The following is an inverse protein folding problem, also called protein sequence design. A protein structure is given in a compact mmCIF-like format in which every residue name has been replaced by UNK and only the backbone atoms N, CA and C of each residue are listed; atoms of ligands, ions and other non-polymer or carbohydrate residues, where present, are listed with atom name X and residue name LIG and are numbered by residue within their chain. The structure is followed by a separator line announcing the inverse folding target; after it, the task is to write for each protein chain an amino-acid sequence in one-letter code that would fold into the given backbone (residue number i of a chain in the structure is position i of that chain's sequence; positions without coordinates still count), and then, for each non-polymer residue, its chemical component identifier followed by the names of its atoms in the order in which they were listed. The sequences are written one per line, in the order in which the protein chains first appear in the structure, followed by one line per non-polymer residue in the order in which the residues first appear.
data_IF_707727960791
#
_entry.id   IF_707727960791
#
_cell.length_a   1.000
_cell.length_b   1.000
_cell.length_c   1.000
_cell.angle_alpha   90.00
_cell.angle_beta   90.00
_cell.angle_gamma   90.00
#
_symmetry.space_group_name_H-M   'P 1'
#
loop_
_entity.id
_entity.type
_entity.pdbx_description
1 polymer ?
#
# COMPACT_ATOMS: atom_id res chain seq x y z
N UNK A 1 17.65 55.86 16.38
CA UNK A 1 16.92 55.33 15.74
C UNK A 1 18.03 53.63 15.06
N UNK A 2 16.75 52.72 15.41
CA UNK A 2 17.53 51.68 14.62
C UNK A 2 16.60 50.48 15.07
N UNK A 3 15.56 50.38 14.51
CA UNK A 3 14.39 49.31 14.01
C UNK A 3 14.47 48.10 13.79
N UNK A 4 14.47 47.09 14.27
CA UNK A 4 14.57 45.51 14.15
C UNK A 4 13.20 45.17 13.36
N UNK A 5 13.32 44.74 11.78
CA UNK A 5 12.37 44.29 11.09
C UNK A 5 11.45 42.72 11.92
N UNK A 6 10.55 42.60 12.30
CA UNK A 6 9.73 41.44 12.62
C UNK A 6 9.89 40.42 11.64
N UNK A 7 10.08 39.33 11.87
CA UNK A 7 9.79 38.00 10.68
C UNK A 7 8.45 38.08 10.96
N UNK A 8 7.34 38.19 9.83
CA UNK A 8 5.89 38.09 9.59
C UNK A 8 6.45 36.22 9.07
N UNK A 9 5.59 35.23 10.01
CA UNK A 9 5.95 33.98 9.98
C UNK A 9 4.48 33.95 8.73
N UNK A 10 4.67 33.13 7.45
CA UNK A 10 3.16 33.10 6.95
C UNK A 10 2.89 31.63 7.71
N UNK A 11 1.13 31.87 8.41
CA UNK A 11 0.63 30.93 8.17
C UNK A 11 -0.23 30.29 7.43
N UNK A 12 0.44 30.90 6.24
CA UNK A 12 -0.74 30.46 4.61
C UNK A 12 0.17 29.37 3.53
N UNK A 13 1.23 28.40 4.31
CA UNK A 13 1.11 27.42 3.64
C UNK A 13 0.44 25.81 3.69
N UNK A 14 -0.22 25.92 5.02
CA UNK A 14 -0.87 24.40 4.89
C UNK A 14 -2.11 24.53 4.48
N UNK A 15 -2.61 25.54 4.06
CA UNK A 15 -3.94 25.67 3.62
C UNK A 15 -3.99 25.05 1.89
N UNK A 16 -2.96 24.91 1.20
CA UNK A 16 -3.25 24.86 0.23
C UNK A 16 -2.75 23.38 -0.29
N UNK A 17 -3.02 22.02 0.47
CA UNK A 17 -2.90 20.84 0.16
C UNK A 17 -4.35 20.12 0.58
N UNK A 18 -5.31 20.88 1.29
CA UNK A 18 -6.69 20.32 1.48
C UNK A 18 -7.41 20.35 0.16
N UNK A 19 -6.84 19.75 -0.86
CA UNK A 19 -7.76 19.65 -2.24
C UNK A 19 -8.84 19.04 -1.62
N UNK A 20 -10.53 19.41 -1.66
CA UNK A 20 -11.45 18.87 -1.46
C UNK A 20 -11.94 18.33 -2.53
N UNK A 21 -11.36 16.75 -2.43
CA UNK A 21 -11.95 16.05 -3.34
C UNK A 21 -13.37 15.39 -3.30
N UNK A 22 -13.71 15.57 -4.82
CA UNK A 22 -15.41 15.51 -4.79
C UNK A 22 -15.65 14.15 -4.78
N UNK A 23 -16.68 13.60 -3.26
CA UNK A 23 -16.89 12.58 -2.92
C UNK A 23 -17.42 11.43 -4.14
N UNK A 24 -17.36 11.40 -4.79
CA UNK A 24 -17.75 10.94 -6.24
C UNK A 24 -16.66 10.10 -6.84
N UNK A 25 -15.62 9.90 -6.95
CA UNK A 25 -14.27 8.93 -7.29
C UNK A 25 -13.31 8.55 -6.37
N UNK A 26 -13.43 8.04 -5.27
CA UNK A 26 -12.16 7.39 -4.47
C UNK A 26 -11.83 6.38 -5.50
N UNK A 27 -10.39 6.22 -6.44
CA UNK A 27 -10.11 5.08 -6.98
C UNK A 27 -9.54 3.57 -6.33
N UNK A 28 -9.15 2.53 -6.92
CA UNK A 28 -9.20 1.19 -6.29
C UNK A 28 -8.39 0.86 -5.35
N UNK A 29 -7.28 1.95 -4.69
CA UNK A 29 -6.36 1.93 -3.65
C UNK A 29 -6.98 2.98 -2.22
N UNK A 30 -7.73 2.03 -1.71
CA UNK A 30 -8.25 2.88 -0.12
C UNK A 30 -7.04 3.03 0.74
N UNK A 31 -6.18 2.50 0.97
CA UNK A 31 -5.00 2.29 1.98
C UNK A 31 -3.94 1.97 1.60
N UNK A 32 -2.60 2.64 1.48
CA UNK A 32 -1.68 2.15 1.51
C UNK A 32 -0.32 2.20 2.10
N UNK A 33 0.70 1.48 2.22
CA UNK A 33 1.98 2.09 3.16
C UNK A 33 3.13 2.10 2.43
N UNK A 34 3.98 2.38 2.51
CA UNK A 34 5.32 2.62 1.97
C UNK A 34 6.57 1.96 2.76
N UNK A 35 7.27 1.50 2.40
CA UNK A 35 8.75 1.12 2.82
C UNK A 35 8.47 0.58 4.40
N UNK A 36 7.65 -0.28 4.75
CA UNK A 36 7.55 -0.35 6.27
C UNK A 36 8.41 -1.30 6.30
N UNK A 37 8.71 -1.42 7.95
CA UNK A 37 9.89 -2.42 8.10
C UNK A 37 9.44 -3.44 8.63
N UNK A 38 9.83 -5.15 8.16
CA UNK A 38 9.22 -6.41 8.33
C UNK A 38 9.37 -6.32 9.94
N UNK A 39 10.45 -5.99 10.19
CA UNK A 39 11.04 -6.49 12.10
C UNK A 39 10.09 -5.82 12.78
N UNK A 40 9.03 -4.25 12.67
CA UNK A 40 8.20 -3.71 12.92
C UNK A 40 6.81 -4.34 13.28
N UNK A 41 6.56 -5.49 12.21
CA UNK A 41 5.48 -5.56 12.36
C UNK A 41 5.70 -6.95 13.11
N UNK A 42 3.74 -6.82 13.94
CA UNK A 42 3.42 -8.30 15.18
C UNK A 42 3.01 -9.48 14.24
N UNK A 43 4.02 -9.88 14.15
CA UNK A 43 3.90 -11.20 13.16
C UNK A 43 2.67 -12.74 13.93
N UNK A 44 3.06 -12.34 15.52
CA UNK A 44 2.63 -13.61 16.47
C UNK A 44 0.73 -12.85 16.49
N UNK A 45 0.68 -11.74 16.82
CA UNK A 45 -0.97 -11.12 16.66
C UNK A 45 -1.61 -10.85 15.61
N UNK A 46 -0.75 -11.04 14.04
CA UNK A 46 -1.19 -10.55 12.74
C UNK A 46 -1.55 -9.39 13.20
N UNK A 47 -0.33 -8.33 13.11
CA UNK A 47 -0.89 -6.88 13.53
C UNK A 47 -0.09 -6.29 12.51
N UNK A 48 -0.32 -5.46 11.23
CA UNK A 48 0.38 -4.79 10.62
C UNK A 48 -0.16 -3.40 10.48
N UNK A 49 0.54 -2.75 11.80
CA UNK A 49 0.07 -1.52 12.14
C UNK A 49 0.14 -0.34 12.33
N UNK A 50 -0.78 0.50 11.64
CA UNK A 50 -0.41 1.93 10.92
C UNK A 50 -1.69 2.84 11.42
N UNK A 51 -1.17 4.46 11.41
CA UNK A 51 -1.73 5.53 11.16
C UNK A 51 -2.82 6.26 9.90
N UNK A 52 -3.59 5.85 10.03
CA UNK A 52 -4.03 6.34 8.70
C UNK A 52 -4.27 7.87 8.82
N UNK A 53 -3.64 8.38 7.52
CA UNK A 53 -3.83 9.87 7.95
C UNK A 53 -5.14 10.56 7.64
N UNK A 54 -5.51 11.90 8.76
CA UNK A 54 -6.81 12.18 8.73
C UNK A 54 -7.82 11.54 9.41
N UNK A 55 -7.34 10.62 9.98
CA UNK A 55 -8.23 9.75 10.94
C UNK A 55 -8.40 9.88 12.77
N UNK A 56 -7.18 10.93 12.79
CA UNK A 56 -7.34 11.80 13.99
C UNK A 56 -8.74 13.07 14.61
N UNK A 57 -9.32 13.18 13.46
CA UNK A 57 -10.08 14.71 13.96
C UNK A 57 -10.13 15.52 14.35
N UNK A 58 -10.18 16.41 14.36
CA UNK A 58 -9.91 18.06 14.57
C UNK A 58 -9.22 18.02 15.63
N UNK A 59 -8.56 18.93 15.91
CA UNK A 59 -7.92 19.02 17.38
C UNK A 59 -6.83 18.74 17.73
N UNK A 60 -6.14 19.19 19.03
CA UNK A 60 -4.75 18.80 19.97
C UNK A 60 -4.82 17.17 20.09
N UNK A 61 -4.33 16.07 20.09
CA UNK A 61 -4.01 15.20 20.74
C UNK A 61 -3.54 15.81 22.61
N UNK A 62 -4.22 14.82 23.56
CA UNK A 62 -3.87 15.06 25.20
C UNK A 62 -2.89 14.79 25.00
N UNK A 63 -1.79 15.44 25.80
CA UNK A 63 -0.81 15.07 26.32
C UNK A 63 -0.46 13.71 26.60
N UNK A 64 -1.18 13.33 27.85
CA UNK A 64 -1.25 12.17 28.28
C UNK A 64 -2.32 11.29 27.74
N UNK A 65 -2.76 11.17 26.34
CA UNK A 65 -3.37 10.16 25.72
C UNK A 65 -2.33 9.32 24.95
N UNK A 66 -2.93 7.63 25.43
CA UNK A 66 -2.08 6.51 25.05
C UNK A 66 -2.31 6.53 23.12
N UNK A 67 -1.39 6.77 22.97
CA UNK A 67 -0.48 6.58 21.60
C UNK A 67 -0.87 5.82 20.49
N UNK A 68 -0.66 4.58 21.60
CA UNK A 68 -0.66 2.89 20.72
C UNK A 68 -2.14 2.93 20.60
N UNK A 69 -3.12 3.89 20.96
CA UNK A 69 -4.80 3.31 20.39
C UNK A 69 -5.17 4.76 18.89
N UNK A 70 -4.05 5.35 18.26
CA UNK A 70 -4.03 6.26 17.35
C UNK A 70 -3.69 5.47 15.86
N UNK A 71 -3.46 3.81 16.21
CA UNK A 71 -2.85 2.87 15.00
C UNK A 71 -4.36 1.95 14.50
N UNK A 72 -4.15 1.52 14.03
CA UNK A 72 -5.04 0.13 12.88
C UNK A 72 -4.67 -0.76 12.52
N UNK A 73 -5.05 -1.71 12.30
CA UNK A 73 -4.26 -3.19 11.63
C UNK A 73 -5.15 -3.14 10.45
N UNK A 74 -4.10 -3.31 9.37
CA UNK A 74 -4.01 -3.62 7.73
C UNK A 74 -3.97 -4.97 7.63
N UNK A 75 -3.35 -5.85 8.36
CA UNK A 75 -3.43 -7.46 7.96
C UNK A 75 -4.25 -8.29 6.66
N UNK A 76 -5.54 -7.71 7.43
CA UNK A 76 -6.65 -8.06 6.78
C UNK A 76 -6.90 -7.37 5.05
N UNK A 77 -5.93 -6.74 4.82
CA UNK A 77 -6.21 -6.18 3.51
C UNK A 77 -5.99 -7.12 2.40
N UNK A 78 -6.92 -6.72 1.59
CA UNK A 78 -6.29 -7.69 -0.10
C UNK A 78 -5.82 -6.29 -1.35
N UNK A 79 -4.89 -6.85 -2.14
CA UNK A 79 -4.26 -5.71 -2.79
C UNK A 79 -3.29 -6.47 -3.51
N UNK A 80 -2.30 -5.48 -3.71
CA UNK A 80 -0.40 -5.60 -4.25
C UNK A 80 0.29 -5.22 -3.11
N UNK A 81 1.37 -5.88 -3.39
CA UNK A 81 2.57 -5.65 -2.58
C UNK A 81 3.82 -5.79 -3.09
N UNK A 82 4.90 -4.67 -2.64
CA UNK A 82 5.97 -5.05 -3.56
C UNK A 82 7.52 -5.50 -2.33
N UNK A 83 8.13 -6.22 -2.02
CA UNK A 83 9.04 -6.39 -1.16
C UNK A 83 10.20 -6.00 -1.71
N UNK A 84 11.28 -5.42 -1.08
CA UNK A 84 12.36 -4.55 -1.16
C UNK A 84 13.37 -5.22 -0.15
N UNK A 85 14.89 -4.99 -0.61
CA UNK A 85 16.31 -4.94 0.07
C UNK A 85 16.77 -4.24 0.63
N UNK A 86 17.42 -3.42 1.69
CA UNK A 86 17.36 -2.40 2.65
C UNK A 86 18.00 -1.36 1.86
N UNK A 87 18.49 -1.38 0.07
CA UNK A 87 18.68 -0.40 -0.50
C UNK A 87 17.53 0.25 -1.66
N UNK A 88 15.92 -0.36 -1.17
CA UNK A 88 15.30 0.09 -1.88
C UNK A 88 15.01 -0.85 -3.41
N UNK A 89 15.81 -1.75 -3.59
CA UNK A 89 16.03 -2.51 -4.57
C UNK A 89 14.17 -3.22 -4.66
N UNK A 90 13.59 -3.42 -5.84
CA UNK A 90 12.19 -4.39 -5.49
C UNK A 90 12.92 -6.25 -5.75
N UNK A 91 12.76 -7.14 -4.74
CA UNK A 91 13.09 -8.36 -4.60
C UNK A 91 11.84 -9.08 -5.74
N UNK A 92 10.60 -8.46 -4.73
CA UNK A 92 9.42 -9.14 -5.00
C UNK A 92 8.15 -8.62 -5.22
N UNK A 93 7.25 -8.98 -6.10
CA UNK A 93 5.87 -7.86 -6.35
C UNK A 93 5.01 -9.45 -6.30
N UNK A 94 3.91 -8.94 -5.73
CA UNK A 94 2.58 -9.88 -5.87
C UNK A 94 1.13 -9.57 -5.36
N UNK A 95 0.51 -10.23 -5.33
CA UNK A 95 -1.31 -9.86 -4.39
C UNK A 95 -1.31 -10.85 -3.90
N UNK A 96 -2.24 -10.14 -2.92
CA UNK A 96 -2.72 -10.87 -1.88
C UNK A 96 -5.01 -10.62 -2.28
N UNK A 97 -5.30 -11.66 -2.18
CA UNK A 97 -7.12 -11.93 -2.17
C UNK A 97 -7.48 -12.62 -3.12
N UNK A 98 -7.14 -13.07 -4.34
CA UNK A 98 -7.36 -13.96 -5.55
C UNK A 98 -8.57 -15.23 -4.27
N UNK A 99 -9.58 -14.63 -5.22
CA UNK A 99 -10.69 -15.81 -4.50
C UNK A 99 -10.48 -16.90 -5.67
N UNK A 100 -10.34 -18.14 -5.52
CA UNK A 100 -10.85 -19.37 -6.30
C UNK A 100 -12.21 -20.11 -6.06
N UNK A 101 -12.40 -20.56 -6.97
CA UNK A 101 -14.32 -21.28 -6.94
C UNK A 101 -14.43 -21.87 -6.26
N UNK A 102 -13.80 -22.28 -5.06
CA UNK A 102 -13.82 -23.18 -3.56
C UNK A 102 -13.21 -22.70 -2.76
N UNK A 103 -12.09 -21.63 -2.56
CA UNK A 103 -12.13 -20.89 -1.75
C UNK A 103 -12.76 -19.84 -0.74
N UNK A 104 -12.83 -20.22 0.40
CA UNK A 104 -13.28 -18.94 1.38
C UNK A 104 -12.73 -17.88 1.82
N UNK A 105 -12.95 -17.00 0.72
CA UNK A 105 -11.85 -15.09 1.15
C UNK A 105 -10.31 -15.60 0.54
N UNK A 106 -9.82 -15.27 -0.36
CA UNK A 106 -8.76 -14.97 -0.63
C UNK A 106 -7.77 -14.93 0.40
N UNK A 107 -6.10 -15.22 0.51
CA UNK A 107 -5.33 -14.36 1.82
C UNK A 107 -5.37 -13.02 1.81
N UNK A 108 -5.03 -12.49 2.35
CA UNK A 108 -4.94 -11.02 3.26
C UNK A 108 -3.07 -10.61 2.56
N UNK A 109 -3.13 -9.44 2.72
CA UNK A 109 -1.75 -9.38 2.62
C UNK A 109 -1.03 -9.44 3.79
N UNK A 110 -0.96 -9.83 4.93
CA UNK A 110 -0.60 -10.07 6.12
C UNK A 110 -0.22 -11.29 5.61
N UNK A 111 -0.98 -12.32 5.64
CA UNK A 111 -0.67 -13.82 5.14
C UNK A 111 0.25 -13.87 4.52
N UNK A 112 0.32 -13.28 3.41
CA UNK A 112 1.32 -13.38 2.24
C UNK A 112 2.51 -13.12 2.40
N UNK A 113 2.61 -11.79 3.10
CA UNK A 113 4.11 -11.08 3.65
C UNK A 113 4.68 -12.31 4.54
N UNK A 114 3.78 -12.77 5.16
CA UNK A 114 4.24 -14.00 6.54
C UNK A 114 4.90 -14.91 5.72
N UNK A 115 4.05 -15.87 4.86
CA UNK A 115 4.65 -16.85 3.80
C UNK A 115 6.08 -16.01 3.49
N UNK A 116 5.86 -14.92 3.26
CA UNK A 116 7.79 -14.36 2.51
C UNK A 116 8.47 -14.76 3.80
N UNK A 117 8.06 -14.23 4.87
CA UNK A 117 9.11 -14.33 5.78
C UNK A 117 9.37 -15.58 6.62
N UNK A 118 8.80 -16.63 6.05
CA UNK A 118 8.84 -17.91 6.64
C UNK A 118 9.79 -18.73 5.13
N UNK A 119 9.56 -18.38 3.90
CA UNK A 119 9.81 -18.81 2.75
C UNK A 119 11.50 -19.04 2.84
N UNK A 120 11.88 -19.08 1.50
CA UNK A 120 13.33 -19.80 1.39
C UNK A 120 13.75 -18.01 0.81
N UNK A 121 13.18 -16.86 0.30
CA UNK A 121 13.49 -16.00 0.07
C UNK A 121 13.52 -14.51 1.51
N UNK A 122 13.23 -15.29 2.15
CA UNK A 122 12.80 -14.63 3.69
C UNK A 122 14.00 -13.44 4.41
N UNK A 123 15.16 -13.64 3.68
CA UNK A 123 16.43 -12.57 4.07
C UNK A 123 16.93 -11.60 3.09
N UNK A 124 16.38 -11.95 2.01
CA UNK A 124 16.08 -11.02 0.53
C UNK A 124 15.77 -10.19 0.46
N UNK A 125 14.70 -9.76 1.52
CA UNK A 125 13.79 -8.28 1.96
C UNK A 125 13.80 -7.70 3.75
N UNK A 126 13.63 -6.60 3.50
CA UNK A 126 13.74 -6.00 4.85
C UNK A 126 12.45 -5.00 4.89
N UNK A 127 12.18 -4.62 3.94
CA UNK A 127 10.88 -3.25 3.56
C UNK A 127 9.54 -3.92 2.41
N UNK A 128 8.55 -3.33 3.06
CA UNK A 128 7.42 -3.60 1.61
C UNK A 128 6.67 -2.55 1.91
N UNK A 129 5.88 -2.28 0.40
CA UNK A 129 5.00 -1.44 0.34
C UNK A 129 3.79 -2.37 0.31
N UNK A 130 2.69 -1.43 0.49
CA UNK A 130 1.58 -2.40 0.11
C UNK A 130 0.27 -1.62 -0.42
N UNK A 131 -0.37 -1.77 -1.01
CA UNK A 131 -1.39 -1.40 -1.69
C UNK A 131 -3.02 -1.39 -1.34
N UNK A 132 -3.77 -1.33 -0.80
CA UNK A 132 -5.19 -2.38 -0.07
C UNK A 132 -6.31 -1.41 -1.22
N UNK A 133 -6.96 -2.76 -1.45
CA UNK A 133 -8.29 -2.21 -2.55
C UNK A 133 -9.64 -2.46 -1.68
N UNK A 134 -9.20 -2.85 0.00
CA UNK A 134 -10.39 -2.53 0.84
C UNK A 134 -10.77 -1.22 1.66
N UNK A 135 -12.17 -0.85 1.68
CA UNK A 135 -12.38 0.06 2.40
C UNK A 135 -13.11 -0.89 4.11
N UNK A 136 -13.40 0.23 4.64
CA UNK A 136 -13.83 0.55 6.12
C UNK A 136 -14.51 1.85 6.33
N UNK A 137 -15.23 1.45 7.51
CA UNK A 137 -15.49 2.41 8.67
C UNK A 137 -15.01 3.52 9.03
N UNK A 138 -14.61 5.21 8.89
CA UNK A 138 -14.15 5.95 9.02
C UNK A 138 -13.91 6.02 10.34
N UNK A 139 -12.57 5.82 10.99
CA UNK A 139 -12.91 6.04 12.64
C UNK A 139 -12.18 6.96 13.02
N UNK A 140 -12.51 7.77 14.13
CA UNK A 140 -12.13 8.83 14.81
C UNK A 140 -11.23 8.01 15.94
N UNK A 141 -9.49 7.82 15.48
CA UNK A 141 -9.51 7.15 16.21
C UNK A 141 -8.67 7.80 17.99
N UNK A 142 -9.13 8.93 17.99
CA UNK A 142 -9.10 9.74 19.67
C UNK A 142 -10.24 8.92 19.91
N UNK A 143 -11.28 9.39 19.36
CA UNK A 143 -12.96 8.36 19.89
C UNK A 143 -13.12 7.03 20.21
N UNK A 144 -12.18 6.45 19.55
CA UNK A 144 -13.15 4.70 19.11
C UNK A 144 -12.55 4.18 21.25
N UNK A 145 -13.51 3.65 21.58
CA UNK A 145 -12.97 2.82 22.91
C UNK A 145 -12.71 1.43 23.03
N UNK A 146 -13.06 0.88 21.95
CA UNK A 146 -13.08 -0.39 21.86
C UNK A 146 -11.72 -1.26 20.35
N UNK A 147 -10.96 -1.91 21.23
CA UNK A 147 -9.90 -1.97 20.34
C UNK A 147 -10.10 -2.70 19.49
N UNK A 148 -11.68 -3.90 19.43
CA UNK A 148 -11.59 -5.00 18.20
C UNK A 148 -11.53 -3.69 17.14
N UNK A 149 -12.18 -2.56 16.81
CA UNK A 149 -12.85 -1.80 15.83
C UNK A 149 -11.79 -1.29 15.20
N UNK A 150 -10.62 -0.98 15.81
CA UNK A 150 -8.94 -0.94 15.15
C UNK A 150 -8.06 -1.75 15.18
N UNK A 151 -8.45 -2.83 16.13
CA UNK A 151 -7.50 -4.19 15.61
C UNK A 151 -8.10 -5.22 14.48
N UNK A 152 -9.29 -5.42 15.07
CA UNK A 152 -9.63 -5.96 13.69
C UNK A 152 -11.06 -5.93 13.25
N UNK A 153 -10.71 -4.68 12.16
CA UNK A 153 -11.81 -3.67 11.33
C UNK A 153 -12.60 -4.75 10.31
N UNK A 154 -13.40 -4.50 10.13
CA UNK A 154 -14.33 -5.03 9.28
C UNK A 154 -13.76 -4.68 7.84
N UNK A 155 -13.08 -5.61 7.26
CA UNK A 155 -13.04 -4.92 5.33
C UNK A 155 -13.82 -5.31 4.48
N UNK A 156 -14.04 -4.61 3.37
CA UNK A 156 -15.41 -4.77 2.33
C UNK A 156 -15.21 -4.04 1.38
N UNK A 157 -14.62 -4.72 -0.29
CA UNK A 157 -14.56 -4.45 -1.29
C UNK A 157 -15.72 -3.63 -1.93
N UNK A 158 -15.77 -2.69 -2.17
CA UNK A 158 -16.70 -2.21 -2.93
C UNK A 158 -16.41 -1.68 -4.50
N UNK A 159 -17.18 -2.39 -5.31
CA UNK A 159 -16.63 -2.31 -6.95
C UNK A 159 -17.29 -1.64 -7.15
N UNK A 160 -16.21 -0.66 -8.04
CA UNK A 160 -17.15 0.40 -8.72
C UNK A 160 -17.29 -0.74 -10.62
N UNK A 161 -18.39 -0.52 -10.92
CA UNK A 161 -19.28 -1.04 -12.45
C UNK A 161 -19.24 -2.40 -12.64
N UNK A 162 -18.21 -2.94 -13.09
CA UNK A 162 -18.10 -4.60 -12.93
C UNK A 162 -16.50 -4.89 -12.99
N UNK A 163 -16.12 -4.05 -12.00
CA UNK A 163 -14.77 -4.30 -11.86
C UNK A 163 -14.61 -5.66 -10.41
N UNK A 164 -14.38 -6.68 -11.18
CA UNK A 164 -13.82 -7.45 -9.99
C UNK A 164 -12.47 -7.74 -9.05
N UNK A 165 -12.78 -7.84 -8.22
CA UNK A 165 -11.23 -7.69 -7.39
C UNK A 165 -10.28 -8.45 -7.89
N UNK A 166 -10.48 -9.99 -8.35
CA UNK A 166 -10.17 -10.69 -8.95
C UNK A 166 -8.61 -10.21 -10.42
N UNK A 167 -9.45 -9.19 -11.22
CA UNK A 167 -9.65 -8.81 -12.33
C UNK A 167 -7.60 -7.98 -12.33
N UNK A 168 -8.60 -6.60 -11.07
CA UNK A 168 -7.98 -6.05 -10.44
C UNK A 168 -6.50 -6.42 -10.21
N UNK A 169 -6.69 -7.15 -9.02
CA UNK A 169 -5.19 -8.15 -8.69
C UNK A 169 -4.09 -8.68 -9.58
N UNK A 170 -4.78 -9.55 -10.67
CA UNK A 170 -3.74 -9.56 -11.61
C UNK A 170 -3.14 -7.84 -12.58
N UNK A 171 -3.89 -8.04 -13.10
CA UNK A 171 -3.52 -6.65 -13.45
C UNK A 171 -2.73 -5.37 -13.35
N UNK A 172 -2.88 -5.22 -11.76
CA UNK A 172 -1.53 -4.66 -10.72
C UNK A 172 -0.62 -5.14 -10.55
N UNK A 173 -0.76 -6.57 -10.14
CA UNK A 173 0.58 -7.55 -10.15
C UNK A 173 1.61 -7.69 -11.48
N UNK A 174 0.50 -7.91 -12.29
CA UNK A 174 1.32 -8.02 -13.38
C UNK A 174 2.10 -6.21 -14.39
N UNK A 175 1.23 -5.48 -14.00
CA UNK A 175 2.70 -4.33 -14.23
C UNK A 175 3.33 -4.16 -13.14
N UNK A 176 3.33 -4.72 -12.17
CA UNK A 176 4.57 -4.27 -10.94
C UNK A 176 5.23 -5.42 -11.20
N UNK A 177 5.27 -6.63 -11.53
CA UNK A 177 6.03 -7.73 -12.41
C UNK A 177 7.02 -7.15 -13.42
N UNK A 178 6.46 -7.00 -14.74
CA UNK A 178 7.06 -6.60 -15.50
C UNK A 178 7.80 -5.16 -15.56
N UNK A 179 7.09 -4.32 -14.78
CA UNK A 179 7.91 -3.20 -15.11
C UNK A 179 8.96 -2.67 -14.02
N UNK A 180 9.18 -3.85 -13.17
CA UNK A 180 10.36 -3.63 -12.19
C UNK A 180 11.16 -5.02 -12.12
N UNK A 181 10.65 -6.06 -12.70
CA UNK A 181 11.57 -7.22 -13.13
C UNK A 181 12.20 -7.68 -11.89
N UNK A 182 11.40 -7.61 -10.82
CA UNK A 182 11.95 -8.41 -9.32
C UNK A 182 12.80 -9.54 -9.33
N UNK A 183 13.93 -9.62 -8.52
CA UNK A 183 15.07 -10.93 -9.32
C UNK A 183 14.45 -12.11 -8.28
N UNK A 184 13.53 -12.09 -7.51
CA UNK A 184 12.67 -13.42 -6.83
C UNK A 184 11.12 -13.64 -8.01
N UNK A 185 10.93 -12.71 -9.11
CA UNK A 185 9.95 -12.92 -9.86
C UNK A 185 10.06 -14.05 -10.77
N UNK A 186 10.02 -15.15 -10.47
CA UNK A 186 10.45 -16.40 -11.34
C UNK A 186 9.87 -16.69 -12.53
N UNK A 187 7.86 -16.24 -12.59
CA UNK A 187 7.21 -15.94 -13.45
C UNK A 187 6.43 -14.50 -13.98
N UNK A 188 6.40 -14.31 -14.97
CA UNK A 188 5.66 -12.99 -15.53
C UNK A 188 4.38 -12.54 -14.70
N UNK A 189 3.76 -11.57 -15.04
CA UNK A 189 2.57 -11.36 -14.79
C UNK A 189 1.49 -11.76 -15.76
N UNK A 190 0.20 -11.98 -15.09
CA UNK A 190 -0.94 -12.50 -15.86
C UNK A 190 -1.42 -11.58 -17.02
N UNK A 191 -1.13 -11.03 -18.04
CA UNK A 191 -1.39 -10.45 -18.70
C UNK A 191 -1.87 -11.15 -20.16
N UNK A 192 -2.72 -12.22 -19.55
CA UNK A 192 -3.70 -12.80 -20.65
C UNK A 192 -4.61 -11.81 -21.71
N UNK A 193 -4.16 -11.78 -23.02
CA UNK A 193 -5.43 -11.23 -23.91
C UNK A 193 -4.26 -9.88 -24.33
N UNK A 194 -3.17 -9.71 -23.41
CA UNK A 194 -2.68 -8.34 -23.46
C UNK A 194 -1.55 -8.60 -24.44
N UNK A 195 -1.11 -7.46 -25.64
CA UNK A 195 -0.16 -7.37 -26.81
C UNK A 195 0.72 -6.72 -26.26
N UNK A 196 2.23 -7.45 -26.22
CA UNK A 196 3.37 -6.35 -26.30
C UNK A 196 3.75 -5.47 -27.70
N UNK A 197 4.22 -4.56 -26.98
CA UNK A 197 4.30 -3.52 -28.06
C UNK A 197 5.77 -3.18 -28.08
N UNK A 198 6.86 -3.39 -28.69
CA UNK A 198 8.31 -2.84 -28.77
C UNK A 198 8.51 -1.70 -29.40
N UNK A 199 9.24 -1.29 -28.64
CA UNK A 199 10.09 0.22 -29.26
C UNK A 199 10.63 -0.07 -30.59
N UNK A 200 10.27 0.93 -31.32
CA UNK A 200 10.71 1.11 -32.87
C UNK A 200 11.76 1.94 -33.16
N UNK A 201 12.73 1.33 -33.44
CA UNK A 201 14.32 2.00 -33.22
C UNK A 201 14.91 1.84 -35.00
N UNK A 202 14.51 2.74 -35.18
CA UNK A 202 15.18 3.29 -36.78
C UNK A 202 16.47 3.08 -37.06
N UNK A 203 17.34 2.97 -36.07
CA UNK A 203 18.82 2.91 -36.66
C UNK A 203 20.14 1.54 -35.99
N UNK A 204 18.91 0.91 -34.61
CA UNK A 204 19.80 -0.06 -34.78
C UNK A 204 21.04 -1.00 -35.79
N UNK A 205 21.51 -0.76 -36.71
CA UNK A 205 21.71 -1.72 -37.57
C UNK A 205 22.77 -0.89 -38.15
N UNK A 206 23.06 0.34 -37.53
CA UNK A 206 24.62 1.00 -38.56
C UNK A 206 25.67 1.06 -37.68
N UNK A 207 25.72 0.11 -36.06
CA UNK A 207 27.03 0.16 -35.53
C UNK A 207 27.66 -1.35 -35.17
N UNK A 208 27.65 -1.74 -36.66
CA UNK A 208 28.75 -2.96 -36.81
C UNK A 208 29.66 -3.14 -37.84
N UNK A 209 30.49 -2.06 -38.19
CA UNK A 209 31.67 -1.79 -39.65
C UNK A 209 32.81 -1.06 -38.83
N UNK A 210 33.42 -1.41 -38.25
CA UNK A 210 35.03 -0.87 -37.94
C UNK A 210 35.70 -2.43 -37.97
#
# INVERSE_FOLDING_TARGET
MNATPEAQTDENTEEALARDVPVGDAGFIKFYGLYWRKDLVDWSSKHILGQPKGWLGKGRIAANFDRQKLQMNFWGQKGVYVLYDDALHPVYAGQAGLTRKDSAGGQAIGDRLNMHRQGVYRNGWSLFSWFGFLETEKLNLKKVKEDEKRLSPKWEFKPQEQSELNLLLASFEAILIEGFAPRFNARGGDLKTAVLVNQYEPHANEISTN
#
